data_IF_476618113152
#
_entry.id   IF_476618113152
#
_cell.length_a   1.000
_cell.length_b   1.000
_cell.length_c   1.000
_cell.angle_alpha   90.00
_cell.angle_beta   90.00
_cell.angle_gamma   90.00
#
_symmetry.space_group_name_H-M   'P 1'
#
loop_
_entity.id
_entity.type
_entity.pdbx_description
1 polymer ?
#
# COMPACT_ATOMS: atom_id res chain seq x y z
N UNK A 1 -13.42 9.57 -38.31
CA UNK A 1 -14.46 8.43 -37.63
C UNK A 1 -13.17 7.32 -37.46
N UNK A 2 -12.26 7.23 -36.31
CA UNK A 2 -11.14 6.64 -36.04
C UNK A 2 -11.35 5.21 -35.91
N UNK A 3 -11.31 4.06 -36.54
CA UNK A 3 -11.52 2.84 -36.01
C UNK A 3 -10.72 2.49 -34.76
N UNK A 4 -11.77 2.43 -33.64
CA UNK A 4 -11.17 2.02 -32.01
C UNK A 4 -10.75 0.88 -32.68
N UNK A 5 -9.30 0.75 -32.36
CA UNK A 5 -8.48 -0.71 -32.50
C UNK A 5 -9.26 -1.54 -30.87
N UNK A 6 -9.63 -2.78 -31.44
CA UNK A 6 -10.04 -3.72 -30.68
C UNK A 6 -8.76 -4.53 -29.63
N UNK A 7 -8.97 -4.28 -28.75
CA UNK A 7 -8.02 -4.70 -27.40
C UNK A 7 -8.66 -6.15 -27.21
N UNK A 8 -7.62 -6.33 -26.91
CA UNK A 8 -8.09 -8.57 -26.29
C UNK A 8 -8.61 -7.59 -24.74
N UNK A 9 -9.98 -8.40 -24.39
CA UNK A 9 -10.50 -8.47 -22.93
C UNK A 9 -9.91 -9.54 -22.24
N UNK A 10 -9.03 -9.48 -21.11
CA UNK A 10 -8.67 -10.67 -20.07
C UNK A 10 -9.40 -10.53 -18.73
N UNK A 11 -9.90 -11.46 -18.15
CA UNK A 11 -10.15 -11.58 -17.06
C UNK A 11 -9.03 -12.45 -16.33
N UNK A 12 -8.59 -11.36 -14.95
CA UNK A 12 -7.51 -12.67 -14.44
C UNK A 12 -8.07 -13.16 -12.75
N UNK A 13 -8.29 -13.75 -12.66
CA UNK A 13 -8.17 -14.15 -11.30
C UNK A 13 -7.56 -15.70 -10.62
N UNK A 14 -7.09 -15.37 -9.29
CA UNK A 14 -5.98 -15.81 -8.44
C UNK A 14 -7.26 -17.18 -8.12
N UNK A 15 -6.72 -18.24 -7.60
CA UNK A 15 -7.70 -19.68 -6.94
C UNK A 15 -7.32 -20.16 -6.14
N UNK A 16 -7.68 -20.60 -4.85
CA UNK A 16 -7.17 -21.30 -3.96
C UNK A 16 -8.22 -22.19 -3.34
N UNK A 17 -8.87 -23.24 -3.51
CA UNK A 17 -10.20 -24.17 -3.18
C UNK A 17 -11.32 -23.43 -3.74
N UNK A 18 -11.15 -22.78 -4.76
CA UNK A 18 -12.77 -22.18 -5.33
C UNK A 18 -13.20 -23.15 -6.55
N UNK A 19 -13.57 -24.35 -6.85
CA UNK A 19 -13.99 -24.91 -7.54
C UNK A 19 -15.81 -24.28 -7.74
N UNK A 20 -16.40 -24.69 -6.62
CA UNK A 20 -17.57 -24.53 -6.43
C UNK A 20 -18.07 -22.97 -7.51
N UNK A 21 -17.27 -22.15 -6.85
CA UNK A 21 -17.45 -20.75 -6.94
C UNK A 21 -16.98 -20.48 -9.05
N UNK A 22 -16.00 -21.41 -9.35
CA UNK A 22 -15.62 -21.09 -10.60
C UNK A 22 -16.65 -21.99 -11.80
N UNK A 23 -17.65 -22.94 -10.87
CA UNK A 23 -19.01 -23.95 -11.38
C UNK A 23 -19.85 -22.62 -12.21
N UNK A 24 -20.09 -21.39 -11.63
CA UNK A 24 -20.96 -20.36 -11.54
C UNK A 24 -19.84 -19.04 -12.60
N UNK A 25 -19.37 -18.74 -11.95
CA UNK A 25 -18.58 -17.91 -12.36
C UNK A 25 -17.94 -18.02 -13.95
N UNK A 26 -17.81 -18.93 -14.50
CA UNK A 26 -16.49 -19.20 -15.57
C UNK A 26 -18.18 -18.92 -16.58
N UNK A 27 -19.34 -19.58 -16.58
CA UNK A 27 -20.47 -19.47 -17.60
C UNK A 27 -20.66 -17.81 -18.26
N UNK A 28 -20.18 -17.03 -16.83
CA UNK A 28 -20.69 -15.54 -16.71
C UNK A 28 -19.94 -14.91 -17.43
N UNK A 29 -18.39 -15.41 -17.86
CA UNK A 29 -17.16 -15.07 -18.17
C UNK A 29 -17.13 -15.16 -19.58
N UNK A 30 -17.98 -15.90 -20.71
CA UNK A 30 -17.50 -16.92 -21.93
C UNK A 30 -17.03 -15.97 -22.92
N UNK A 31 -17.52 -15.06 -22.84
CA UNK A 31 -17.05 -13.26 -23.80
C UNK A 31 -15.59 -13.00 -23.55
N UNK A 32 -15.19 -13.13 -22.27
CA UNK A 32 -13.68 -12.96 -22.42
C UNK A 32 -12.77 -13.72 -22.56
N UNK A 33 -10.85 -13.31 -22.83
CA UNK A 33 -10.57 -14.55 -21.98
C UNK A 33 -10.19 -14.58 -20.85
N UNK A 34 -9.70 -15.68 -20.03
CA UNK A 34 -10.01 -15.81 -18.65
C UNK A 34 -8.80 -16.91 -18.72
N UNK A 35 -7.65 -15.69 -17.49
CA UNK A 35 -7.03 -16.59 -16.83
C UNK A 35 -6.83 -16.85 -15.76
N UNK A 36 -6.95 -18.36 -15.47
CA UNK A 36 -7.35 -18.73 -14.07
C UNK A 36 -5.81 -19.25 -13.56
N UNK A 37 -4.92 -18.69 -12.12
CA UNK A 37 -3.97 -19.02 -11.94
C UNK A 37 -4.37 -19.46 -10.21
N UNK A 38 -4.10 -21.12 -10.69
CA UNK A 38 -4.45 -21.85 -9.02
C UNK A 38 -3.52 -23.04 -8.86
N UNK A 39 -3.71 -21.91 -7.45
CA UNK A 39 -2.45 -22.66 -6.17
C UNK A 39 -2.17 -23.92 -5.74
N UNK A 40 -2.67 -24.72 -6.73
CA UNK A 40 -2.69 -26.31 -6.54
C UNK A 40 -3.98 -26.68 -5.48
N UNK A 41 -4.83 -26.40 -6.15
CA UNK A 41 -6.29 -26.44 -4.81
C UNK A 41 -6.41 -27.99 -4.89
N UNK A 42 -6.53 -28.68 -5.66
CA UNK A 42 -6.63 -30.38 -5.72
C UNK A 42 -8.41 -30.82 -5.02
N UNK A 43 -8.99 -29.59 -5.25
CA UNK A 43 -10.77 -29.60 -5.33
C UNK A 43 -11.41 -29.76 -6.52
N UNK A 44 -10.95 -30.13 -7.25
CA UNK A 44 -11.82 -30.13 -8.75
C UNK A 44 -11.65 -28.87 -9.73
N UNK A 45 -10.87 -27.89 -9.26
CA UNK A 45 -10.42 -26.63 -10.24
C UNK A 45 -10.17 -26.68 -11.06
N UNK A 46 -9.22 -27.33 -11.84
CA UNK A 46 -8.44 -27.93 -12.81
C UNK A 46 -9.36 -28.57 -13.60
N UNK A 47 -10.23 -29.51 -13.43
CA UNK A 47 -11.33 -30.46 -14.39
C UNK A 47 -12.25 -29.06 -14.58
N UNK A 48 -12.92 -28.19 -13.59
CA UNK A 48 -13.87 -27.78 -14.76
C UNK A 48 -13.22 -26.46 -15.02
N UNK A 49 -12.12 -26.09 -14.93
CA UNK A 49 -11.49 -24.63 -16.10
C UNK A 49 -11.77 -25.27 -17.22
N UNK A 50 -11.09 -26.92 -17.70
CA UNK A 50 -10.37 -27.58 -18.55
C UNK A 50 -12.09 -27.87 -19.16
N UNK A 51 -13.16 -27.31 -19.36
CA UNK A 51 -14.37 -27.18 -19.74
C UNK A 51 -14.47 -26.27 -20.58
N UNK A 52 -14.04 -25.10 -20.53
CA UNK A 52 -13.95 -23.10 -21.29
C UNK A 52 -13.22 -23.40 -21.72
N UNK A 53 -13.61 -23.25 -22.91
CA UNK A 53 -12.17 -22.99 -24.37
C UNK A 53 -11.62 -21.63 -24.45
N UNK A 54 -12.20 -20.56 -23.44
CA UNK A 54 -11.75 -19.23 -23.34
C UNK A 54 -11.06 -19.21 -22.12
N UNK A 55 -10.54 -20.29 -21.47
CA UNK A 55 -10.42 -20.35 -19.84
C UNK A 55 -8.44 -20.85 -20.43
N UNK A 56 -7.56 -19.90 -20.08
CA UNK A 56 -6.16 -20.39 -19.84
C UNK A 56 -6.19 -20.30 -18.42
N UNK A 57 -5.80 -22.12 -17.90
CA UNK A 57 -5.04 -22.46 -16.81
C UNK A 57 -3.44 -22.53 -16.51
N UNK A 58 -3.09 -21.89 -15.49
CA UNK A 58 -1.83 -22.23 -14.92
C UNK A 58 -1.78 -22.38 -13.55
N UNK A 59 -1.46 -23.70 -13.40
CA UNK A 59 -1.27 -24.68 -12.23
C UNK A 59 -0.23 -24.03 -11.57
N UNK A 60 0.15 -23.97 -10.12
CA UNK A 60 1.19 -23.60 -9.60
C UNK A 60 1.78 -24.83 -8.71
N UNK A 61 2.93 -24.40 -8.64
CA UNK A 61 3.23 -25.75 -7.50
C UNK A 61 2.96 -26.04 -6.35
N UNK A 62 2.53 -24.98 -5.75
CA UNK A 62 2.08 -25.02 -4.42
C UNK A 62 0.71 -23.42 -3.95
N UNK A 63 0.84 -23.26 -3.00
CA UNK A 63 0.24 -22.22 -2.21
C UNK A 63 1.39 -20.90 -2.50
N UNK A 64 1.10 -19.99 -3.16
CA UNK A 64 2.83 -19.24 -3.34
C UNK A 64 2.15 -17.61 -2.86
N UNK A 65 0.76 -17.92 -3.25
CA UNK A 65 -0.10 -16.52 -2.33
C UNK A 65 -1.08 -15.88 -3.71
N UNK A 66 -1.66 -14.83 -3.07
CA UNK A 66 -2.24 -14.30 -4.29
C UNK A 66 -1.78 -12.97 -4.69
N UNK A 67 -0.69 -12.30 -4.93
CA UNK A 67 -0.25 -11.56 -5.42
C UNK A 67 0.52 -11.91 -6.44
N UNK A 68 1.61 -12.70 -6.20
CA UNK A 68 2.18 -13.45 -7.35
C UNK A 68 1.08 -14.30 -7.96
N UNK A 69 0.37 -15.01 -7.91
CA UNK A 69 -0.55 -15.87 -8.93
C UNK A 69 -1.23 -14.66 -9.74
N UNK A 70 -1.54 -13.12 -8.77
CA UNK A 70 -2.29 -12.22 -10.43
C UNK A 70 -0.91 -12.01 -11.81
N UNK A 71 0.39 -11.62 -11.19
CA UNK A 71 0.93 -11.90 -11.89
C UNK A 71 1.92 -12.74 -12.95
N UNK A 72 1.68 -13.62 -11.93
CA UNK A 72 1.92 -15.25 -13.20
C UNK A 72 0.76 -15.20 -14.40
N UNK A 73 -0.33 -14.80 -13.87
CA UNK A 73 -1.49 -14.96 -14.92
C UNK A 73 -1.29 -13.56 -16.10
N UNK A 74 -0.56 -12.09 -15.07
CA UNK A 74 -0.52 -10.85 -15.87
C UNK A 74 0.82 -11.32 -16.95
N UNK A 75 1.47 -11.96 -16.84
CA UNK A 75 2.88 -12.19 -17.48
C UNK A 75 2.54 -13.38 -18.49
N UNK A 76 1.72 -13.88 -17.93
CA UNK A 76 0.60 -15.35 -19.40
C UNK A 76 0.74 -15.02 -20.28
N UNK A 77 0.07 -13.48 -20.29
CA UNK A 77 -0.41 -12.58 -21.77
C UNK A 77 0.26 -11.93 -22.76
N UNK A 78 0.17 -12.36 -24.12
CA UNK A 78 1.50 -11.81 -24.42
C UNK A 78 0.86 -10.53 -25.79
N UNK A 79 -0.35 -10.36 -25.80
CA UNK A 79 -0.61 -9.41 -25.84
C UNK A 79 -0.77 -7.98 -25.35
N UNK A 80 0.09 -7.14 -25.76
CA UNK A 80 1.08 -5.77 -24.97
C UNK A 80 -0.35 -4.81 -24.79
N UNK A 81 -1.22 -4.95 -25.51
CA UNK A 81 -1.95 -3.78 -25.50
C UNK A 81 -3.62 -4.37 -24.80
N UNK A 82 -3.39 -5.53 -24.10
CA UNK A 82 -4.83 -6.13 -23.55
C UNK A 82 -4.85 -4.95 -22.42
N UNK A 83 -6.62 -5.14 -22.58
CA UNK A 83 -7.05 -4.69 -21.23
C UNK A 83 -7.74 -5.95 -20.37
N UNK A 84 -6.88 -5.50 -18.92
CA UNK A 84 -7.05 -6.38 -17.87
C UNK A 84 -8.32 -6.07 -17.19
N UNK A 85 -9.02 -6.97 -16.47
CA UNK A 85 -9.12 -6.71 -15.59
C UNK A 85 -9.13 -7.89 -14.08
N UNK A 86 -8.94 -7.81 -12.84
CA UNK A 86 -8.53 -8.85 -12.04
C UNK A 86 -9.66 -8.58 -10.88
N UNK A 87 -9.99 -9.80 -10.63
CA UNK A 87 -11.48 -10.33 -9.53
C UNK A 87 -10.72 -11.62 -9.11
N UNK A 88 -11.22 -11.80 -7.99
CA UNK A 88 -11.40 -13.11 -7.22
C UNK A 88 -12.16 -13.68 -7.12
N UNK A 89 -12.83 -15.22 -6.71
CA UNK A 89 -13.81 -15.92 -7.19
C UNK A 89 -14.61 -16.53 -6.75
N UNK A 90 -14.55 -15.07 -5.49
CA UNK A 90 -15.35 -15.43 -4.15
C UNK A 90 -16.95 -14.82 -4.23
N UNK A 91 -17.34 -14.24 -4.94
CA UNK A 91 -18.83 -13.38 -5.09
C UNK A 91 -18.73 -12.19 -4.06
N UNK A 92 -17.61 -11.95 -3.67
CA UNK A 92 -17.54 -10.48 -2.97
C UNK A 92 -17.69 -9.19 -4.15
N UNK A 93 -17.11 -9.20 -4.78
CA UNK A 93 -16.80 -8.44 -6.47
C UNK A 93 -18.49 -8.87 -6.94
N UNK A 94 -19.11 -7.52 -7.20
CA UNK A 94 -20.07 -7.79 -8.61
C UNK A 94 -19.52 -7.90 -9.88
N UNK A 95 -19.29 -9.00 -10.25
CA UNK A 95 -19.44 -9.81 -11.65
C UNK A 95 -19.67 -9.20 -12.56
N UNK A 96 -21.38 -8.29 -12.22
CA UNK A 96 -21.80 -7.42 -13.59
C UNK A 96 -21.28 -6.24 -13.81
N UNK A 97 -20.36 -5.79 -13.28
CA UNK A 97 -19.65 -4.28 -13.42
C UNK A 97 -18.84 -5.07 -14.69
N UNK A 98 -18.13 -6.10 -14.82
CA UNK A 98 -16.92 -6.72 -15.71
C UNK A 98 -16.94 -5.78 -16.99
N UNK A 99 -18.19 -5.63 -17.89
CA UNK A 99 -18.47 -4.88 -18.69
C UNK A 99 -17.46 -3.58 -18.73
N UNK A 100 -18.47 -2.74 -17.70
CA UNK A 100 -18.29 -1.37 -17.35
C UNK A 100 -16.73 -0.66 -17.15
N UNK A 101 -15.65 -2.16 -16.42
CA UNK A 101 -14.27 -1.75 -16.35
C UNK A 101 -13.88 -1.81 -17.87
N UNK A 102 -14.24 -2.59 -18.97
CA UNK A 102 -13.68 -2.47 -20.29
C UNK A 102 -14.05 -1.59 -21.02
N UNK A 103 -15.23 -0.93 -20.87
CA UNK A 103 -15.64 0.08 -21.49
C UNK A 103 -15.61 1.57 -21.33
N UNK A 104 -14.86 1.41 -19.60
CA UNK A 104 -13.96 2.50 -19.09
C UNK A 104 -12.85 2.36 -19.50
N UNK A 105 -12.01 1.08 -19.71
CA UNK A 105 -10.55 1.48 -20.03
C UNK A 105 -10.48 1.51 -21.88
N UNK A 106 -11.09 1.99 -22.49
CA UNK A 106 -11.45 2.78 -23.89
C UNK A 106 -10.84 4.25 -23.71
N UNK A 107 -11.18 4.77 -22.65
CA UNK A 107 -10.77 6.33 -22.30
C UNK A 107 -9.86 6.26 -21.39
N UNK A 108 -9.32 5.32 -20.39
CA UNK A 108 -9.02 5.22 -18.82
C UNK A 108 -8.03 4.01 -18.97
N UNK A 109 -7.13 4.45 -18.80
CA UNK A 109 -5.39 3.52 -18.52
C UNK A 109 -5.83 2.97 -17.10
N UNK A 110 -6.28 3.27 -16.16
CA UNK A 110 -6.58 2.36 -14.93
C UNK A 110 -7.99 2.68 -14.13
N UNK A 111 -9.07 1.57 -13.90
CA UNK A 111 -10.27 1.89 -12.77
C UNK A 111 -10.02 1.17 -12.24
N UNK A 112 -9.92 1.68 -11.13
CA UNK A 112 -10.29 1.21 -9.72
C UNK A 112 -11.62 0.93 -9.64
N UNK A 113 -12.10 -0.61 -8.82
CA UNK A 113 -13.24 -0.79 -8.36
C UNK A 113 -13.73 -0.59 -6.68
N UNK A 114 -14.58 0.64 -6.30
CA UNK A 114 -14.25 1.19 -5.78
C UNK A 114 -16.13 0.43 -3.95
N UNK A 115 -15.81 -0.21 -3.19
CA UNK A 115 -16.78 -0.63 -2.60
C UNK A 115 -18.02 0.30 -1.94
N UNK A 116 -19.15 0.26 -2.53
CA UNK A 116 -20.10 1.18 -2.08
C UNK A 116 -21.50 -0.16 -1.53
N UNK A 117 -21.73 0.85 0.03
CA UNK A 117 -23.25 0.32 0.44
C UNK A 117 -22.59 -0.18 2.21
N UNK A 118 -23.43 -0.60 2.55
CA UNK A 118 -23.33 -0.85 4.27
C UNK A 118 -21.96 -1.36 5.14
N UNK A 119 -21.55 -0.65 5.69
CA UNK A 119 -19.94 -1.58 6.17
C UNK A 119 -20.77 -1.97 7.47
N UNK A 120 -20.37 -2.62 7.69
CA UNK A 120 -20.80 -3.97 8.98
C UNK A 120 -19.50 -3.43 9.52
N UNK A 121 -20.55 -2.93 11.14
CA UNK A 121 -19.90 -2.63 12.35
C UNK A 121 -18.15 -3.00 12.14
N UNK A 122 -17.14 -2.06 13.09
CA UNK A 122 -16.70 -3.63 13.44
C UNK A 122 -15.43 -3.99 12.74
N UNK A 123 -15.23 -4.37 11.44
CA UNK A 123 -14.87 -4.27 10.12
C UNK A 123 -13.88 -3.46 9.74
N UNK A 124 -14.78 -2.25 10.27
CA UNK A 124 -14.21 -0.66 9.20
C UNK A 124 -13.10 -0.29 9.79
N UNK A 125 -12.67 -0.60 11.30
CA UNK A 125 -11.54 0.22 12.31
C UNK A 125 -10.50 -0.54 11.27
N UNK A 126 -9.95 -1.25 11.65
CA UNK A 126 -8.77 -1.97 10.73
C UNK A 126 -8.46 -1.49 9.24
N UNK A 127 -9.78 -1.70 8.93
CA UNK A 127 -9.43 -1.42 7.06
C UNK A 127 -9.23 0.39 6.80
N UNK A 128 -9.93 0.77 7.68
CA UNK A 128 -10.12 2.73 7.80
C UNK A 128 -8.44 2.87 8.53
N UNK A 129 -7.45 2.25 9.92
CA UNK A 129 -6.29 2.37 10.29
C UNK A 129 -5.39 2.25 9.42
N UNK A 130 -5.54 1.17 8.01
CA UNK A 130 -4.42 0.77 7.18
C UNK A 130 -4.27 2.03 5.86
N UNK A 131 -5.38 1.92 5.52
CA UNK A 131 -5.88 3.11 4.42
C UNK A 131 -5.36 4.71 5.17
N UNK A 132 -5.33 4.67 6.12
CA UNK A 132 -4.50 6.07 6.78
C UNK A 132 -3.49 6.18 6.79
N UNK A 133 -2.67 4.93 7.49
CA UNK A 133 -1.46 4.67 7.40
C UNK A 133 -0.42 4.49 5.81
N UNK A 134 -1.37 4.03 4.70
CA UNK A 134 -1.06 3.84 3.54
C UNK A 134 -0.89 5.27 2.89
N UNK A 135 -2.09 5.83 3.22
CA UNK A 135 -2.03 7.50 2.84
C UNK A 135 -0.66 8.43 3.39
N UNK A 136 -0.63 8.04 4.80
CA UNK A 136 0.57 9.13 5.12
C UNK A 136 1.46 8.42 4.81
N UNK A 137 2.16 6.84 4.40
CA UNK A 137 3.33 7.00 4.06
C UNK A 137 3.78 6.58 2.37
N UNK A 138 2.68 6.67 1.83
CA UNK A 138 2.58 6.99 0.00
C UNK A 138 1.61 8.27 -0.07
N UNK A 139 2.19 8.85 0.13
CA UNK A 139 0.66 10.49 -0.56
C UNK A 139 0.09 9.93 -2.19
N UNK A 140 0.97 9.30 -2.88
CA UNK A 140 0.68 8.96 -4.30
C UNK A 140 -0.77 7.90 -4.36
N UNK A 141 -0.73 7.61 -3.42
CA UNK A 141 -2.01 6.38 -3.08
C UNK A 141 -3.33 7.30 -2.55
N UNK A 142 -3.17 8.53 -2.44
CA UNK A 142 -4.43 9.32 -2.18
C UNK A 142 -5.48 9.53 -2.93
N UNK A 143 -5.24 9.27 -4.28
CA UNK A 143 -5.95 9.07 -5.09
C UNK A 143 -7.29 7.97 -5.01
N UNK A 144 -6.88 6.81 -4.68
CA UNK A 144 -7.78 5.69 -4.46
C UNK A 144 -8.46 5.81 -3.42
N UNK A 145 -9.32 5.36 -3.24
CA UNK A 145 -10.89 5.38 -2.68
C UNK A 145 -10.60 3.87 -1.67
N UNK A 146 -10.38 3.02 -2.25
CA UNK A 146 -10.23 1.45 -1.60
C UNK A 146 -8.94 0.95 -2.34
N UNK A 147 -7.93 1.21 -1.40
CA UNK A 147 -6.51 1.14 -1.99
C UNK A 147 -5.95 -0.53 -1.85
N UNK A 148 -7.30 -0.79 -0.79
CA UNK A 148 -7.52 -2.64 -0.45
C UNK A 148 -8.27 -3.59 -1.42
N UNK A 149 -8.97 -2.96 -2.44
CA UNK A 149 -9.53 -3.74 -2.78
C UNK A 149 -8.73 -4.78 -4.10
N UNK A 150 -9.44 -5.78 -4.38
CA UNK A 150 -9.02 -7.02 -4.89
C UNK A 150 -9.39 -6.40 -6.69
N UNK A 151 -10.58 -5.71 -6.95
CA UNK A 151 -11.32 -5.79 -8.05
C UNK A 151 -11.09 -4.59 -9.02
N UNK A 152 -10.06 -4.31 -10.12
CA UNK A 152 -9.37 -3.40 -10.69
C UNK A 152 -9.25 -3.86 -12.15
N UNK A 153 -9.23 -2.77 -12.66
CA UNK A 153 -8.70 -2.59 -14.32
C UNK A 153 -7.57 -2.16 -14.54
N UNK A 154 -7.22 -2.48 -15.90
CA UNK A 154 -5.95 -1.19 -16.77
C UNK A 154 -5.51 -1.76 -17.87
N UNK A 155 -4.85 -0.93 -18.91
CA UNK A 155 -4.26 -1.63 -19.68
C UNK A 155 -2.98 -1.79 -19.72
N UNK A 156 -2.56 -2.85 -20.10
CA UNK A 156 -1.08 -3.63 -20.31
C UNK A 156 -0.13 -2.84 -20.53
N UNK A 157 -0.07 -2.15 -21.79
CA UNK A 157 0.62 -0.85 -22.43
C UNK A 157 1.11 0.20 -21.37
N UNK A 158 0.12 0.07 -20.11
CA UNK A 158 0.50 1.82 -19.15
C UNK A 158 0.97 1.22 -17.65
N UNK A 159 1.40 -0.03 -17.60
CA UNK A 159 2.14 -0.37 -16.51
C UNK A 159 3.25 -0.95 -17.06
N UNK A 160 4.80 -0.40 -16.10
CA UNK A 160 5.98 -1.22 -15.78
C UNK A 160 5.79 -1.89 -14.90
N UNK A 161 5.15 -3.47 -16.02
CA UNK A 161 5.69 -4.75 -15.41
C UNK A 161 7.08 -5.10 -14.40
N UNK A 162 8.08 -4.61 -15.50
CA UNK A 162 9.35 -5.00 -14.78
C UNK A 162 9.99 -4.31 -13.37
N UNK A 163 8.84 -3.46 -13.13
CA UNK A 163 9.14 -2.88 -11.58
C UNK A 163 8.15 -3.46 -10.72
N UNK A 164 6.91 -4.07 -11.08
CA UNK A 164 6.20 -4.77 -10.12
C UNK A 164 6.78 -6.12 -9.31
N UNK A 165 6.90 -5.84 -7.97
CA UNK A 165 7.36 -6.49 -7.02
C UNK A 165 6.30 -7.47 -6.13
N UNK A 166 5.51 -8.38 -6.41
CA UNK A 166 4.22 -8.64 -5.54
C UNK A 166 4.78 -9.27 -4.58
N UNK A 167 4.12 -8.50 -3.58
CA UNK A 167 3.90 -9.13 -2.42
C UNK A 167 2.47 -8.93 -1.38
N UNK A 168 2.63 -10.37 -0.63
CA UNK A 168 1.58 -10.01 0.07
C UNK A 168 -0.13 -9.92 -0.80
N UNK A 169 -0.92 -9.49 -0.39
CA UNK A 169 -2.18 -9.54 -0.93
C UNK A 169 -3.25 -8.64 -1.70
N UNK A 170 -2.20 -7.10 -1.73
CA UNK A 170 -2.90 -5.62 -2.22
C UNK A 170 -1.96 -5.62 -4.14
N UNK A 171 -2.18 -6.57 -4.67
CA UNK A 171 -1.36 -6.16 -6.22
C UNK A 171 -1.46 -5.20 -6.91
N UNK A 172 -2.92 -4.46 -6.35
CA UNK A 172 -3.37 -3.64 -6.71
C UNK A 172 -2.55 -2.13 -7.04
N UNK A 173 -2.38 -1.84 -5.58
CA UNK A 173 -1.30 -0.96 -5.08
C UNK A 173 0.25 -1.10 -6.06
N UNK A 174 0.87 -2.40 -6.16
CA UNK A 174 2.14 -2.22 -6.62
C UNK A 174 1.33 -1.65 -8.46
N UNK A 175 0.50 -2.49 -8.75
CA UNK A 175 0.32 -1.94 -10.17
C UNK A 175 0.03 -0.34 -10.67
N UNK A 176 -0.74 0.18 -9.57
CA UNK A 176 -0.80 1.16 -9.12
C UNK A 176 0.14 2.45 -9.44
N UNK A 177 1.08 1.89 -8.62
CA UNK A 177 2.60 3.20 -8.72
C UNK A 177 3.48 2.35 -9.65
N UNK A 178 3.31 1.65 -10.33
CA UNK A 178 4.06 1.48 -11.53
C UNK A 178 3.12 2.09 -13.00
N UNK A 179 2.33 2.77 -12.68
CA UNK A 179 1.54 3.33 -14.29
C UNK A 179 2.38 4.03 -14.84
N UNK A 180 2.48 4.34 -15.87
CA UNK A 180 3.51 5.39 -16.43
C UNK A 180 2.91 6.79 -16.39
N UNK A 181 3.61 7.83 -15.93
CA UNK A 181 3.22 9.42 -16.32
C UNK A 181 2.46 9.85 -17.32
N UNK A 182 1.39 10.56 -16.80
CA UNK A 182 0.48 10.78 -17.51
C UNK A 182 -0.96 9.60 -17.66
N UNK A 183 -0.48 8.56 -16.95
CA UNK A 183 -2.19 7.29 -17.26
C UNK A 183 -3.38 8.20 -16.36
N UNK A 184 -4.09 8.57 -17.43
CA UNK A 184 -5.85 8.31 -17.14
C UNK A 184 -6.19 7.13 -16.06
N UNK A 185 -7.31 7.60 -15.18
CA UNK A 185 -7.31 6.89 -13.98
C UNK A 185 -8.71 7.12 -13.64
N UNK A 186 -9.92 6.03 -12.91
CA UNK A 186 -11.22 6.53 -13.05
C UNK A 186 -11.59 5.25 -11.82
N UNK A 187 -12.71 5.70 -11.11
CA UNK A 187 -13.01 4.87 -10.14
C UNK A 187 -14.51 4.45 -10.35
N UNK A 188 -14.51 2.98 -10.74
CA UNK A 188 -16.25 2.53 -10.90
C UNK A 188 -16.58 1.75 -9.75
N UNK A 189 -17.83 2.56 -9.09
CA UNK A 189 -18.86 1.84 -8.04
C UNK A 189 -20.04 0.80 -8.29
N UNK A 190 -19.21 -0.65 -7.19
CA UNK A 190 -20.14 -1.39 -7.33
C UNK A 190 -20.84 -1.44 -5.75
N UNK A 191 -21.51 -2.56 -5.73
CA UNK A 191 -22.09 -3.19 -4.41
C UNK A 191 -21.47 -4.18 -4.32
N UNK A 192 -20.87 -4.19 -2.77
CA UNK A 192 -20.19 -5.52 -2.31
C UNK A 192 -21.42 -6.54 -1.78
N UNK A 193 -21.19 -7.77 -2.62
CA UNK A 193 -21.60 -8.95 -2.13
C UNK A 193 -21.43 -9.54 -0.84
N UNK A 194 -22.12 -10.32 -0.38
CA UNK A 194 -21.94 -11.45 0.80
C UNK A 194 -20.79 -12.14 0.30
N UNK A 195 -19.94 -12.52 1.07
CA UNK A 195 -19.21 -14.03 1.11
C UNK A 195 -20.09 -15.15 1.23
N UNK A 196 -20.21 -16.01 0.17
CA UNK A 196 -21.24 -17.10 0.44
C UNK A 196 -20.56 -18.13 1.20
N UNK A 197 -19.23 -18.50 1.30
CA UNK A 197 -18.50 -19.37 1.92
C UNK A 197 -16.52 -18.95 1.96
N UNK A 198 -16.50 -18.94 3.38
CA UNK A 198 -15.53 -19.07 3.80
C UNK A 198 -15.05 -17.98 5.26
N UNK A 199 -13.75 -18.04 5.64
CA UNK A 199 -13.39 -17.36 6.74
C UNK A 199 -12.69 -16.45 6.50
N UNK A 200 -12.50 -15.03 6.92
CA UNK A 200 -11.36 -14.05 6.72
C UNK A 200 -10.40 -14.02 7.62
N UNK A 201 -9.53 -14.09 6.23
CA UNK A 201 -7.41 -14.44 6.85
C UNK A 201 -7.05 -13.29 7.23
N UNK A 202 -7.85 -12.47 8.44
CA UNK A 202 -6.66 -11.55 8.90
C UNK A 202 -5.80 -12.39 9.36
N UNK A 203 -4.55 -12.63 9.54
CA UNK A 203 -3.44 -12.82 10.60
C UNK A 203 -2.31 -11.85 10.50
N UNK A 204 -1.78 -12.43 12.00
CA UNK A 204 -0.42 -11.35 11.71
C UNK A 204 0.40 -11.40 10.81
N UNK A 205 0.95 -12.70 9.89
CA UNK A 205 1.37 -12.20 8.75
C UNK A 205 0.99 -11.52 7.28
N UNK A 206 -0.35 -11.55 7.34
CA UNK A 206 -1.27 -10.34 6.26
C UNK A 206 -0.81 -8.89 6.78
N UNK A 207 -0.90 -8.70 8.21
CA UNK A 207 -0.51 -7.17 8.63
C UNK A 207 0.97 -6.86 8.07
N UNK A 208 1.92 -8.17 8.92
CA UNK A 208 3.78 -7.82 8.16
C UNK A 208 3.86 -7.73 6.85
N UNK A 209 2.97 -8.45 5.92
CA UNK A 209 3.44 -8.45 4.63
C UNK A 209 3.02 -6.86 3.84
N UNK A 210 2.00 -6.73 5.09
CA UNK A 210 1.32 -5.44 3.97
C UNK A 210 2.42 -4.18 4.71
N UNK A 211 2.43 -4.15 5.97
CA UNK A 211 3.25 -2.88 6.46
C UNK A 211 5.24 -2.98 5.46
N UNK A 212 5.89 -4.07 5.31
CA UNK A 212 6.23 -4.56 4.60
C UNK A 212 5.98 -4.17 2.80
N UNK A 213 5.18 -4.23 2.23
CA UNK A 213 4.99 -3.35 1.56
C UNK A 213 4.65 -1.92 0.93
N UNK A 214 4.26 -1.47 2.15
CA UNK A 214 4.14 0.30 2.55
C UNK A 214 5.04 0.87 2.12
N UNK A 215 6.18 -0.37 3.00
CA UNK A 215 7.44 0.63 3.17
C UNK A 215 8.45 0.23 2.05
N UNK A 216 8.07 -0.51 1.40
CA UNK A 216 8.76 -0.70 0.07
C UNK A 216 8.48 0.77 -0.91
N UNK A 217 6.92 0.76 -1.12
CA UNK A 217 6.40 1.83 -1.87
C UNK A 217 6.78 2.75 -1.33
N UNK A 218 6.80 2.97 -0.28
CA UNK A 218 7.47 4.41 0.54
C UNK A 218 8.77 4.48 0.20
N UNK A 219 9.61 3.75 -0.89
CA UNK A 219 11.24 3.38 -1.26
C UNK A 219 11.97 3.63 0.56
N UNK A 220 11.37 2.68 1.53
CA UNK A 220 12.20 2.41 2.32
C UNK A 220 12.37 3.69 3.48
N UNK A 221 12.00 4.57 2.66
CA UNK A 221 12.26 6.42 3.94
C UNK A 221 12.15 6.45 5.10
N UNK A 222 10.36 5.97 5.24
CA UNK A 222 10.32 5.83 6.93
C UNK A 222 10.95 4.93 7.44
N UNK A 223 11.30 3.73 7.33
CA UNK A 223 12.50 2.62 8.29
C UNK A 223 13.91 3.74 8.37
N UNK A 224 14.55 4.21 7.31
CA UNK A 224 15.71 4.90 7.03
C UNK A 224 15.44 5.86 7.94
N UNK A 225 14.36 6.91 8.09
CA UNK A 225 14.07 7.63 8.99
C UNK A 225 13.80 7.52 10.49
N UNK A 226 13.00 6.23 10.73
CA UNK A 226 13.58 5.63 11.96
C UNK A 226 14.80 5.58 12.46
N UNK A 227 15.42 4.42 11.31
CA UNK A 227 17.09 4.49 12.01
C UNK A 227 17.52 5.68 12.08
N UNK A 228 17.36 6.47 11.53
CA UNK A 228 18.39 8.08 12.03
C UNK A 228 17.38 8.54 12.94
N UNK A 229 16.56 8.20 13.45
CA UNK A 229 16.07 8.86 14.71
C UNK A 229 16.56 8.42 15.60
N UNK A 230 16.71 6.95 15.93
CA UNK A 230 17.12 6.12 17.08
C UNK A 230 18.82 6.61 17.00
N UNK A 231 18.77 6.29 15.89
CA UNK A 231 20.80 6.74 15.63
C UNK A 231 21.04 8.33 16.56
N UNK A 232 19.92 9.49 16.32
CA UNK A 232 19.64 10.68 17.04
C UNK A 232 19.57 10.46 18.50
N UNK A 233 19.09 9.74 18.78
CA UNK A 233 19.00 9.21 20.30
C UNK A 233 20.59 9.19 21.20
N UNK A 234 21.10 8.26 20.51
CA UNK A 234 22.65 8.27 21.10
C UNK A 234 23.42 9.16 20.56
N UNK A 235 23.60 9.60 19.72
CA UNK A 235 24.44 10.92 19.44
C UNK A 235 23.91 12.30 20.78
N UNK A 236 22.74 12.39 20.94
CA UNK A 236 22.17 13.37 21.81
C UNK A 236 22.84 12.92 23.15
N UNK A 237 22.56 11.86 23.60
CA UNK A 237 23.24 11.15 24.74
C UNK A 237 24.95 10.72 24.64
N UNK A 238 25.72 11.21 23.86
CA UNK A 238 27.45 10.86 23.45
C UNK A 238 27.54 12.56 23.62
N UNK A 239 26.47 13.29 22.91
CA UNK A 239 27.04 14.68 23.47
C UNK A 239 27.16 15.82 24.42
N UNK A 240 25.75 14.97 25.30
CA UNK A 240 25.69 15.57 26.18
C UNK A 240 26.25 14.73 27.39
N UNK A 241 26.90 13.72 27.34
CA UNK A 241 27.91 12.85 28.05
C UNK A 241 29.69 13.74 27.81
N UNK A 242 29.49 14.31 26.61
CA UNK A 242 30.91 14.87 26.57
C UNK A 242 30.53 16.36 27.34
N UNK A 243 29.67 17.04 26.24
CA UNK A 243 29.32 18.83 27.19
C UNK A 243 29.51 18.15 28.51
N UNK A 244 28.75 17.95 29.22
CA UNK A 244 28.58 17.84 30.75
C UNK A 244 30.26 17.73 31.55
N UNK A 245 31.46 17.69 30.75
CA UNK A 245 33.11 17.49 31.42
C UNK A 245 33.09 18.82 31.51
N UNK A 246 33.07 19.77 30.54
CA UNK A 246 33.35 20.77 30.35
C UNK A 246 32.38 22.57 31.12
N UNK A 247 31.22 21.81 30.91
CA UNK A 247 30.15 23.02 31.08
C UNK A 247 28.97 22.32 31.98
N UNK A 248 28.02 23.52 32.14
CA UNK A 248 27.13 23.19 33.59
C UNK A 248 26.25 22.32 32.69
N UNK A 249 25.33 20.77 33.48
CA UNK A 249 24.36 20.57 32.88
C UNK A 249 23.45 21.49 31.91
N UNK A 250 22.80 22.36 32.37
CA UNK A 250 22.19 23.34 31.26
C UNK A 250 22.49 23.64 30.06
N UNK A 251 23.92 23.77 29.60
CA UNK A 251 24.43 24.21 28.89
C UNK A 251 24.45 23.00 27.97
N UNK A 252 25.02 22.27 28.75
CA UNK A 252 25.15 20.88 27.55
C UNK A 252 23.84 20.26 27.51
N UNK A 253 22.96 20.31 28.10
CA UNK A 253 21.45 19.82 27.59
C UNK A 253 21.15 20.34 26.23
N UNK A 254 21.05 22.05 26.14
CA UNK A 254 20.92 22.57 25.27
C UNK A 254 21.79 22.49 24.10
N UNK A 255 23.08 22.49 24.00
CA UNK A 255 23.77 21.93 23.35
C UNK A 255 23.79 20.55 22.47
N UNK A 256 23.65 19.81 23.76
CA UNK A 256 23.67 18.36 22.66
C UNK A 256 22.26 18.04 21.87
N UNK A 257 21.00 18.80 22.39
CA UNK A 257 20.04 19.00 21.65
C UNK A 257 19.91 19.60 20.20
N UNK A 258 20.63 20.93 20.57
CA UNK A 258 20.36 21.69 19.09
C UNK A 258 21.82 21.05 17.61
N UNK A 259 22.77 20.30 18.95
CA UNK A 259 23.89 19.81 17.46
C UNK A 259 22.70 18.26 17.16
N UNK A 260 22.88 17.85 17.96
CA UNK A 260 21.91 16.41 17.72
C UNK A 260 20.51 16.70 16.43
N UNK A 261 19.89 17.75 17.00
CA UNK A 261 18.63 17.55 15.61
C UNK A 261 19.19 18.46 14.92
N UNK A 262 19.97 18.94 14.40
CA UNK A 262 21.04 19.36 13.76
C UNK A 262 21.69 18.05 12.96
N UNK A 263 22.42 17.39 13.19
CA UNK A 263 22.98 15.90 12.93
C UNK A 263 21.46 14.90 12.14
N UNK A 264 20.94 14.96 12.54
CA UNK A 264 19.27 14.30 12.53
C UNK A 264 18.66 14.59 10.99
N UNK A 265 18.82 16.10 11.20
CA UNK A 265 18.04 16.90 9.75
C UNK A 265 19.27 16.30 8.54
N UNK A 266 20.76 16.99 8.87
CA UNK A 266 21.22 16.50 7.45
C UNK A 266 21.17 15.03 7.17
N UNK A 267 21.21 14.10 8.47
CA UNK A 267 21.39 12.62 7.71
C UNK A 267 19.47 12.75 6.54
N UNK A 268 18.63 12.92 7.53
CA UNK A 268 17.48 12.97 6.82
C UNK A 268 17.34 13.51 5.48
N UNK A 269 18.10 14.61 5.27
CA UNK A 269 17.98 15.87 4.19
C UNK A 269 18.81 15.02 3.38
N UNK A 270 20.14 14.18 3.10
CA UNK A 270 20.61 13.69 2.29
C UNK A 270 20.45 12.28 2.40
N UNK A 271 20.06 11.66 3.12
CA UNK A 271 19.94 10.02 2.81
C UNK A 271 18.32 10.02 2.81
N UNK A 272 17.58 9.77 3.94
CA UNK A 272 16.40 9.84 3.69
C UNK A 272 15.59 10.02 2.67
N UNK A 273 15.41 11.72 2.64
CA UNK A 273 15.02 12.44 1.06
C UNK A 273 15.94 12.60 -0.04
N UNK A 274 17.01 12.82 -0.21
CA UNK A 274 17.93 13.05 -1.17
C UNK A 274 17.55 14.23 -1.81
N UNK A 275 16.52 15.10 -0.92
CA UNK A 275 16.33 16.46 -1.23
C UNK A 275 17.18 17.78 -1.73
N UNK A 276 17.07 18.38 -2.89
CA UNK A 276 17.38 19.37 -3.34
C UNK A 276 16.98 21.44 -2.77
N UNK A 277 15.82 21.10 -1.65
CA UNK A 277 15.85 22.13 -0.77
C UNK A 277 16.47 22.97 -0.33
N UNK A 278 15.95 24.05 -0.37
CA UNK A 278 16.89 25.75 0.46
C UNK A 278 17.25 24.84 1.85
N UNK A 279 18.58 24.48 2.04
CA UNK A 279 18.94 23.73 3.80
C UNK A 279 18.47 24.52 4.45
N UNK A 280 18.61 25.72 4.52
CA UNK A 280 18.25 27.22 5.72
C UNK A 280 16.68 26.53 6.14
N UNK A 281 15.77 27.06 5.29
CA UNK A 281 14.27 26.63 5.11
C UNK A 281 14.26 25.51 5.33
N UNK A 282 14.47 24.55 5.12
CA UNK A 282 14.18 22.73 5.56
C UNK A 282 14.86 22.69 7.20
N UNK A 283 15.48 22.85 7.24
CA UNK A 283 16.40 23.06 8.82
C UNK A 283 14.86 23.75 9.81
N UNK A 284 14.82 25.29 9.63
CA UNK A 284 14.14 25.79 10.50
C UNK A 284 12.53 25.02 10.68
N UNK A 285 12.26 24.43 9.35
CA UNK A 285 10.99 23.52 9.42
C UNK A 285 11.29 22.43 10.39
N UNK A 286 12.15 21.98 9.80
CA UNK A 286 12.72 20.49 10.58
C UNK A 286 12.59 20.59 12.07
N UNK A 287 12.72 21.81 12.49
CA UNK A 287 13.05 21.85 14.36
C UNK A 287 12.12 22.31 14.22
N UNK A 288 10.80 23.39 13.98
CA UNK A 288 9.80 23.30 14.20
C UNK A 288 8.95 22.23 14.16
N UNK A 289 8.91 20.97 13.46
CA UNK A 289 8.43 19.89 13.46
C UNK A 289 8.73 18.84 14.88
N UNK A 290 10.15 19.34 14.86
CA UNK A 290 10.84 18.02 16.13
C UNK A 290 9.85 19.06 17.58
N UNK A 291 9.90 20.34 17.62
CA UNK A 291 9.38 20.39 18.53
C UNK A 291 7.95 20.37 19.04
N UNK A 292 7.34 20.48 17.57
CA UNK A 292 5.98 20.03 18.18
C UNK A 292 6.14 18.60 18.11
N UNK A 293 6.46 17.70 17.52
CA UNK A 293 6.65 16.24 18.18
C UNK A 293 6.34 15.69 19.63
N UNK A 294 7.67 16.95 20.09
CA UNK A 294 8.40 16.42 21.40
C UNK A 294 6.82 17.10 22.23
N UNK A 295 6.09 18.00 22.01
CA UNK A 295 4.84 18.95 22.81
C UNK A 295 3.62 17.61 22.75
N UNK A 296 3.53 17.20 21.50
CA UNK A 296 2.85 15.88 21.07
C UNK A 296 3.18 14.76 22.63
N UNK A 297 4.04 13.81 22.45
CA UNK A 297 4.99 13.60 23.23
C UNK A 297 4.16 13.51 24.61
N UNK A 298 4.89 15.09 24.94
CA UNK A 298 4.68 15.18 26.41
C UNK A 298 3.08 15.14 26.97
N UNK A 299 2.15 16.04 26.09
CA UNK A 299 0.67 15.53 26.04
C UNK A 299 0.06 14.55 26.32
N UNK A 300 0.45 13.28 25.27
CA UNK A 300 -0.29 12.40 25.48
C UNK A 300 0.69 11.12 26.61
N UNK A 301 1.69 11.36 26.61
CA UNK A 301 1.99 11.00 27.92
C UNK A 301 1.93 11.14 29.23
N UNK A 302 1.17 12.86 29.32
CA UNK A 302 0.74 13.20 30.57
C UNK A 302 -0.55 12.44 30.50
N UNK A 303 -1.37 12.96 29.54
CA UNK A 303 -2.92 12.69 30.25
C UNK A 303 -3.14 10.68 30.27
N UNK A 304 -2.41 10.20 29.07
CA UNK A 304 -2.44 8.51 29.30
C UNK A 304 -1.88 8.16 30.74
N UNK A 305 -1.02 8.53 31.12
CA UNK A 305 -0.45 8.23 32.47
C UNK A 305 -1.36 8.23 33.58
N UNK A 306 -2.56 8.88 33.58
CA UNK A 306 -3.74 8.64 34.40
C UNK A 306 -4.58 7.42 34.05
N UNK A 307 -4.34 6.96 33.28
CA UNK A 307 -5.53 5.61 32.61
C UNK A 307 -4.49 4.29 32.44
N UNK A 308 -3.03 4.56 32.18
CA UNK A 308 -2.14 3.02 31.91
C UNK A 308 -0.91 3.94 32.89
N UNK A 309 -0.07 2.70 32.84
CA UNK A 309 1.09 3.16 33.20
C UNK A 309 1.92 3.80 32.69
N UNK A 310 3.07 4.48 33.32
CA UNK A 310 3.70 5.82 32.62
C UNK A 310 4.73 5.84 31.67
N UNK A 311 5.35 4.35 31.84
CA UNK A 311 6.31 4.37 30.55
C UNK A 311 5.16 3.97 29.43
N UNK A 312 4.39 2.83 29.88
CA UNK A 312 3.11 2.33 28.49
C UNK A 312 2.70 3.57 27.79
N UNK A 313 2.41 4.72 28.71
CA UNK A 313 1.56 5.95 28.03
C UNK A 313 2.71 6.99 27.49
N UNK A 314 4.20 6.90 27.84
CA UNK A 314 5.51 7.49 27.37
C UNK A 314 5.82 7.05 25.67
N UNK A 315 5.50 5.59 25.80
CA UNK A 315 6.05 5.29 24.53
C UNK A 315 5.39 5.58 23.46
N UNK A 316 3.62 5.05 24.25
CA UNK A 316 2.89 5.72 22.73
C UNK A 316 2.83 6.75 22.19
N UNK A 317 3.01 7.80 23.62
CA UNK A 317 3.35 9.62 23.59
C UNK A 317 4.58 9.63 22.07
N UNK A 318 5.69 8.66 22.05
CA UNK A 318 6.89 8.53 21.34
C UNK A 318 6.60 8.35 20.22
N UNK A 319 6.00 6.73 19.77
CA UNK A 319 5.37 6.72 18.68
C UNK A 319 4.19 7.61 17.80
N UNK A 320 3.32 8.09 18.42
CA UNK A 320 2.57 8.91 18.11
C UNK A 320 3.39 10.47 17.94
N UNK A 321 4.49 10.93 18.24
CA UNK A 321 5.44 11.74 18.29
C UNK A 321 6.06 12.14 16.85
N UNK A 322 6.87 10.45 16.80
CA UNK A 322 7.57 10.18 15.54
C UNK A 322 6.77 9.82 14.21
N UNK A 323 5.50 9.38 14.02
CA UNK A 323 4.67 9.57 13.00
C UNK A 323 4.08 10.61 12.61
N UNK A 324 3.71 11.71 13.39
CA UNK A 324 3.53 12.95 13.23
C UNK A 324 4.88 13.75 12.56
N UNK A 325 6.33 13.95 13.46
CA UNK A 325 7.33 14.35 12.94
C UNK A 325 7.45 13.62 11.21
N UNK A 326 7.47 12.54 11.12
CA UNK A 326 7.69 11.86 9.88
C UNK A 326 6.76 12.52 8.55
N UNK A 327 5.54 12.20 9.17
CA UNK A 327 4.36 12.76 7.58
C UNK A 327 4.59 14.38 7.82
N UNK A 328 4.95 15.11 8.44
CA UNK A 328 5.19 16.49 8.32
C UNK A 328 6.33 16.30 7.32
N UNK A 329 7.24 16.16 7.89
CA UNK A 329 9.19 16.00 7.34
C UNK A 329 8.10 15.93 5.74
N UNK A 330 8.04 14.57 5.57
CA UNK A 330 7.87 14.07 4.10
C UNK A 330 7.04 15.11 3.26
N UNK A 331 6.16 15.92 3.78
CA UNK A 331 5.04 16.25 2.82
C UNK A 331 5.03 17.73 3.14
N UNK A 332 5.83 18.39 4.36
CA UNK A 332 6.17 20.32 3.87
C UNK A 332 7.40 20.52 3.75
N UNK A 333 8.66 19.41 4.22
CA UNK A 333 9.61 20.15 4.24
C UNK A 333 10.44 19.49 3.06
N UNK A 334 10.11 17.98 2.50
CA UNK A 334 10.98 16.92 1.54
C UNK A 334 9.86 16.86 0.66
N UNK A 335 8.48 17.70 0.25
CA UNK A 335 7.72 17.23 -0.30
C UNK A 335 8.38 16.86 -2.05
N UNK A 336 8.56 15.62 -2.09
CA UNK A 336 9.17 14.88 -3.85
C UNK A 336 7.75 15.79 -4.69
N UNK A 337 8.59 16.79 -5.71
CA UNK A 337 7.74 17.02 -7.04
C UNK A 337 7.89 15.22 -7.40
N UNK A 338 6.76 15.19 -7.92
CA UNK A 338 6.14 13.94 -8.67
C UNK A 338 6.16 14.13 -10.08
#
# INVERSE_FOLDING_TARGET
>A
MTKTKKHDEYVVIPTFKEADNLKILLPLLRRYKVVIVDDNSNDGTVQICRRFKNVRLIVRAGKMGLATAVMDGINSIKDRDAKIVVTDADFEHDYSRIPDFFRMLDDYDFVEGVKVGDRIFGRGFISNSGRYILRMMVPETAWLRDPMSGFFGFRLDKVDLSSVKPIGYKIMLDIFMNLKKGSRKAHLEYRYGRRERGRSKLSLKVMLEFLIQVARLNKMRFLIFLTIGVAGIFINEGLLYVFYQFMSLFLALVLAIVISTVINFLLNHYITFKARANMLYALIKFSIITAAGGLINLFIAFYLSYVIMYLVANFIGICAAFIFKYFFSENFIWKTES
#
